data_IF_188905648709
#
_entry.id   IF_188905648709
#
_cell.length_a   1.000
_cell.length_b   1.000
_cell.length_c   1.000
_cell.angle_alpha   90.00
_cell.angle_beta   90.00
_cell.angle_gamma   90.00
#
_symmetry.space_group_name_H-M   'P 1'
#
loop_
_entity.id
_entity.type
_entity.pdbx_description
1 polymer ?
#
# COMPACT_ATOMS: atom_id res chain seq x y z
N UNK A 1 25.82 -85.15 -1.58
CA UNK A 1 26.33 -84.92 -3.36
C UNK A 1 25.08 -84.59 -4.04
N UNK A 2 25.25 -83.14 -4.11
CA UNK A 2 24.07 -82.38 -5.31
C UNK A 2 24.53 -81.08 -5.31
N UNK A 3 25.13 -80.51 -6.10
CA UNK A 3 25.37 -79.05 -5.73
C UNK A 3 24.32 -78.03 -6.73
N UNK A 4 24.21 -77.06 -5.29
CA UNK A 4 23.20 -75.45 -6.51
C UNK A 4 24.07 -75.23 -6.96
N UNK A 5 22.65 -74.95 -8.29
CA UNK A 5 23.01 -73.78 -9.38
C UNK A 5 22.85 -72.37 -8.87
N UNK A 6 24.87 -71.73 -9.24
CA UNK A 6 24.69 -70.69 -9.33
C UNK A 6 25.38 -69.74 -10.97
N UNK A 7 24.60 -69.37 -11.39
CA UNK A 7 24.29 -68.48 -12.43
C UNK A 7 25.91 -67.45 -12.41
N UNK A 8 27.05 -67.96 -12.99
CA UNK A 8 27.78 -66.07 -12.85
C UNK A 8 28.41 -65.10 -14.21
N UNK A 9 27.38 -64.53 -13.98
CA UNK A 9 27.25 -63.09 -15.61
C UNK A 9 29.17 -62.29 -15.61
N UNK A 10 29.52 -63.20 -15.78
CA UNK A 10 31.36 -62.25 -15.27
C UNK A 10 31.49 -60.82 -16.69
N UNK A 11 30.83 -59.60 -16.01
CA UNK A 11 31.22 -58.72 -16.18
C UNK A 11 32.69 -58.63 -17.29
N UNK A 12 32.72 -57.93 -18.76
CA UNK A 12 33.64 -56.79 -19.21
C UNK A 12 32.70 -55.49 -20.42
N UNK A 13 32.49 -54.52 -18.99
CA UNK A 13 32.19 -53.65 -20.09
C UNK A 13 33.55 -52.79 -19.50
N UNK A 14 33.94 -51.93 -20.70
CA UNK A 14 34.63 -50.64 -20.66
C UNK A 14 34.24 -49.62 -20.59
N UNK A 15 34.84 -49.22 -19.54
CA UNK A 15 34.20 -47.53 -18.83
C UNK A 15 35.25 -46.94 -20.35
N UNK A 16 34.46 -46.12 -20.72
CA UNK A 16 35.05 -44.85 -21.28
C UNK A 16 34.48 -44.04 -20.65
N UNK A 17 35.32 -43.38 -19.70
CA UNK A 17 35.61 -41.85 -19.04
C UNK A 17 35.86 -40.44 -20.01
N UNK A 18 34.59 -40.30 -20.47
CA UNK A 18 34.55 -38.58 -20.99
C UNK A 18 34.28 -37.57 -20.14
N UNK A 19 35.63 -37.53 -20.02
CA UNK A 19 35.84 -35.83 -19.28
C UNK A 19 35.41 -34.49 -20.27
N UNK A 20 34.30 -34.82 -19.82
CA UNK A 20 33.52 -32.94 -20.64
C UNK A 20 34.41 -32.01 -19.82
N UNK A 21 34.79 -30.82 -20.54
CA UNK A 21 35.22 -29.80 -19.20
C UNK A 21 34.45 -28.86 -19.36
N UNK A 22 33.95 -28.29 -17.84
CA UNK A 22 33.26 -27.38 -17.19
C UNK A 22 33.76 -25.77 -18.12
N UNK A 23 32.68 -25.85 -19.12
CA UNK A 23 33.12 -24.71 -19.51
C UNK A 23 32.19 -23.37 -18.77
N UNK A 24 32.92 -23.44 -17.52
CA UNK A 24 32.35 -22.18 -16.70
C UNK A 24 31.96 -20.59 -17.72
N UNK A 25 31.03 -20.76 -18.52
CA UNK A 25 30.75 -19.30 -19.06
C UNK A 25 30.37 -18.92 -18.41
N UNK A 26 30.67 -17.18 -17.48
CA UNK A 26 30.26 -16.41 -16.84
C UNK A 26 29.36 -15.08 -17.37
N UNK A 27 28.25 -15.46 -17.83
CA UNK A 27 27.29 -14.08 -18.44
C UNK A 27 27.67 -13.05 -17.09
N UNK A 28 28.28 -12.16 -18.16
CA UNK A 28 28.56 -10.86 -17.57
C UNK A 28 27.84 -9.68 -17.96
N UNK A 29 26.80 -9.66 -17.59
CA UNK A 29 25.51 -8.55 -17.65
C UNK A 29 26.84 -7.43 -17.23
N UNK A 30 27.58 -6.16 -18.33
CA UNK A 30 27.40 -5.23 -18.23
C UNK A 30 26.54 -4.65 -17.74
N UNK A 31 26.47 -3.92 -16.86
CA UNK A 31 25.36 -2.62 -16.18
C UNK A 31 25.73 -1.23 -17.19
N UNK A 32 25.16 -1.30 -18.12
CA UNK A 32 25.38 0.23 -18.81
C UNK A 32 24.21 1.04 -17.92
N UNK A 33 24.68 1.97 -16.80
CA UNK A 33 23.71 2.74 -16.04
C UNK A 33 24.01 4.14 -16.82
N UNK A 34 22.85 4.36 -17.42
CA UNK A 34 22.80 5.18 -18.07
C UNK A 34 22.07 5.77 -16.80
N UNK A 35 22.13 7.48 -16.75
CA UNK A 35 21.22 8.13 -15.65
C UNK A 35 20.00 8.19 -16.42
N UNK A 36 19.30 8.19 -15.70
CA UNK A 36 17.59 8.23 -16.26
C UNK A 36 17.34 10.05 -16.50
N UNK A 37 17.66 10.06 -17.63
CA UNK A 37 16.91 10.87 -18.42
C UNK A 37 15.87 10.66 -18.92
N UNK A 38 14.61 10.64 -18.10
CA UNK A 38 13.85 10.66 -18.28
C UNK A 38 12.52 10.28 -17.04
N UNK A 39 11.63 11.51 -17.25
CA UNK A 39 11.06 11.36 -16.45
C UNK A 39 9.94 10.81 -17.33
N UNK A 40 9.55 9.73 -17.42
CA UNK A 40 8.27 8.68 -17.71
C UNK A 40 7.05 9.10 -17.12
N UNK A 41 6.60 10.59 -17.82
CA UNK A 41 5.00 10.43 -17.79
C UNK A 41 4.51 9.45 -18.72
N UNK A 42 3.89 8.40 -17.79
CA UNK A 42 3.02 7.95 -18.66
C UNK A 42 2.39 8.37 -19.95
N UNK A 43 2.52 7.76 -20.84
CA UNK A 43 1.27 8.17 -21.91
C UNK A 43 0.29 7.70 -21.54
N UNK A 44 -0.43 8.67 -21.13
CA UNK A 44 -2.34 8.90 -20.87
C UNK A 44 -2.70 9.11 -22.20
N UNK A 45 -3.11 8.02 -22.65
CA UNK A 45 -4.04 8.03 -23.72
C UNK A 45 -5.74 8.45 -22.98
N UNK A 46 -5.71 9.37 -23.38
CA UNK A 46 -7.78 9.73 -23.15
C UNK A 46 -8.61 8.64 -23.83
N UNK A 47 -9.41 8.18 -23.41
CA UNK A 47 -10.45 7.31 -23.98
C UNK A 47 -11.31 8.25 -24.54
N UNK A 48 -11.70 7.88 -25.96
CA UNK A 48 -12.25 8.75 -27.02
C UNK A 48 -13.49 9.40 -26.77
N UNK A 49 -14.23 8.79 -25.12
CA UNK A 49 -15.36 9.04 -24.84
C UNK A 49 -15.60 9.92 -23.88
N UNK A 50 -14.55 10.90 -23.19
CA UNK A 50 -14.39 11.84 -22.28
C UNK A 50 -14.57 10.81 -20.54
N UNK A 51 -14.30 9.42 -20.75
CA UNK A 51 -14.74 8.53 -19.45
C UNK A 51 -13.84 9.71 -18.09
N UNK A 52 -14.17 9.63 -17.40
CA UNK A 52 -13.10 10.26 -16.07
C UNK A 52 -11.94 8.93 -15.96
N UNK A 53 -10.59 9.12 -16.00
CA UNK A 53 -9.48 8.78 -16.05
C UNK A 53 -9.70 8.23 -14.10
N UNK A 54 -10.12 6.90 -14.22
CA UNK A 54 -10.38 6.75 -12.58
C UNK A 54 -8.63 6.11 -12.16
N UNK A 55 -8.20 6.85 -11.56
CA UNK A 55 -6.25 6.89 -11.31
C UNK A 55 -6.18 5.51 -11.15
N UNK A 56 -6.18 4.11 -10.85
CA UNK A 56 -6.34 3.04 -10.63
C UNK A 56 -5.32 2.81 -9.15
N UNK A 57 -6.01 1.65 -8.41
CA UNK A 57 -5.73 1.95 -7.01
C UNK A 57 -4.28 0.96 -7.23
N UNK A 58 -3.59 1.35 -5.77
CA UNK A 58 -2.37 0.45 -5.95
C UNK A 58 -1.83 0.20 -4.19
N UNK A 59 -1.69 -0.84 -4.75
CA UNK A 59 -1.05 -1.86 -3.35
C UNK A 59 0.57 -1.66 -3.27
N UNK A 60 1.26 -0.97 -2.32
CA UNK A 60 2.82 -0.75 -2.10
C UNK A 60 3.08 -1.74 -1.41
N UNK A 61 4.20 -2.40 -1.38
CA UNK A 61 5.01 -3.78 -0.28
C UNK A 61 6.16 -2.99 -0.03
N UNK A 62 6.36 -3.41 1.15
CA UNK A 62 7.85 -2.77 1.80
C UNK A 62 9.23 -3.31 1.23
N UNK A 63 8.71 -3.92 0.36
CA UNK A 63 9.94 -3.96 -0.22
C UNK A 63 10.36 -2.82 -1.77
N UNK A 64 9.28 -1.80 -1.82
CA UNK A 64 9.48 -0.81 -2.38
C UNK A 64 8.26 -1.63 -3.83
N UNK A 65 8.00 -2.63 -4.15
CA UNK A 65 7.22 -3.04 -5.39
C UNK A 65 5.80 -2.41 -5.33
N UNK A 66 5.18 -2.06 -6.27
CA UNK A 66 4.13 -1.88 -6.36
C UNK A 66 2.98 -2.62 -7.60
N UNK A 67 1.70 -2.65 -6.91
CA UNK A 67 0.85 -3.69 -7.66
C UNK A 67 -0.84 -2.57 -8.11
N UNK A 68 -0.74 -2.14 -9.33
CA UNK A 68 -2.22 -1.42 -9.37
C UNK A 68 -3.66 -2.30 -9.19
N UNK A 69 -4.79 -1.77 -9.03
CA UNK A 69 -5.81 -2.94 -8.83
C UNK A 69 -7.20 -2.35 -8.12
N UNK A 70 -8.04 -2.89 -7.16
CA UNK A 70 -8.51 -2.81 -6.58
C UNK A 70 -8.50 -3.49 -5.52
N UNK A 71 -8.58 -2.81 -4.12
CA UNK A 71 -8.86 -3.25 -3.23
C UNK A 71 -10.57 -4.36 -2.45
N UNK A 72 -10.26 -5.80 -2.57
CA UNK A 72 -11.45 -6.46 -2.11
C UNK A 72 -12.02 -6.66 -0.75
N UNK A 73 -11.08 -6.52 0.18
CA UNK A 73 -11.10 -6.55 1.29
C UNK A 73 -9.90 -6.56 2.52
N UNK A 74 -10.21 -6.36 3.73
CA UNK A 74 -8.84 -6.75 4.69
C UNK A 74 -9.43 -7.48 5.89
N UNK A 75 -8.42 -8.71 5.80
CA UNK A 75 -8.48 -9.55 7.40
C UNK A 75 -7.34 -9.32 8.23
N UNK A 76 -7.08 -9.08 9.37
CA UNK A 76 -5.76 -9.28 9.90
C UNK A 76 -5.40 -10.35 10.05
N UNK A 77 -6.13 -11.91 10.23
CA UNK A 77 -5.72 -13.10 10.09
C UNK A 77 -5.19 -13.30 8.38
N UNK A 78 -5.95 -13.28 7.21
CA UNK A 78 -5.92 -14.01 6.26
C UNK A 78 -4.80 -12.59 5.57
N UNK A 79 -5.29 -11.89 5.39
CA UNK A 79 -4.16 -10.66 4.64
C UNK A 79 -5.64 -9.57 4.40
N UNK A 80 -4.59 -8.50 2.77
CA UNK A 80 -5.18 -7.73 2.11
C UNK A 80 -5.87 -8.79 0.79
N UNK A 81 -6.90 -8.61 0.35
CA UNK A 81 -7.71 -9.06 -0.69
C UNK A 81 -7.17 -8.19 -2.23
N UNK A 82 -6.76 -8.34 -3.30
CA UNK A 82 -6.82 -7.77 -3.64
C UNK A 82 -6.66 -8.35 -5.39
N UNK A 83 -7.70 -7.29 -6.47
CA UNK A 83 -7.97 -8.00 -7.30
C UNK A 83 -7.08 -6.88 -9.11
N UNK A 84 -6.54 -7.67 -9.82
CA UNK A 84 -5.70 -6.90 -10.97
C UNK A 84 -6.14 -8.25 -11.82
N UNK A 85 -6.23 -6.99 -13.25
CA UNK A 85 -6.69 -7.30 -14.45
C UNK A 85 -5.69 -9.03 -15.36
N UNK A 86 -4.66 -8.49 -14.89
CA UNK A 86 -3.86 -9.20 -15.52
C UNK A 86 -3.13 -10.41 -14.54
N UNK A 87 -4.30 -10.75 -13.39
CA UNK A 87 -4.40 -11.95 -12.87
C UNK A 87 -5.06 -12.99 -13.10
N UNK A 88 -5.43 -14.01 -13.00
CA UNK A 88 -6.08 -14.99 -13.13
C UNK A 88 -7.01 -15.08 -12.24
N UNK A 89 -7.04 -14.38 -11.19
CA UNK A 89 -7.98 -14.46 -9.95
C UNK A 89 -7.63 -13.45 -8.28
N UNK A 90 -7.64 -13.34 -7.36
CA UNK A 90 -7.61 -12.65 -6.26
C UNK A 90 -6.28 -13.24 -5.79
N UNK A 91 -5.85 -11.78 -5.53
CA UNK A 91 -4.14 -11.95 -4.83
C UNK A 91 -4.54 -11.28 -3.47
N UNK A 92 -3.91 -12.48 -2.22
CA UNK A 92 -3.78 -11.86 -1.18
C UNK A 92 -2.37 -11.65 -0.57
N UNK A 93 -2.18 -10.65 -0.26
CA UNK A 93 -1.28 -10.02 -0.02
C UNK A 93 -1.25 -10.29 1.49
N UNK A 94 0.00 -10.04 2.50
CA UNK A 94 0.46 -10.59 3.74
C UNK A 94 0.01 -9.33 4.70
N UNK A 95 -0.69 -8.92 5.50
CA UNK A 95 -0.89 -7.85 5.75
C UNK A 95 0.68 -6.76 6.26
N UNK A 96 1.48 -7.97 6.82
CA UNK A 96 2.97 -7.57 7.18
C UNK A 96 3.75 -7.27 6.13
N UNK A 97 3.70 -7.42 5.10
CA UNK A 97 4.18 -7.40 4.04
C UNK A 97 3.61 -5.76 3.00
N UNK A 98 2.65 -5.49 3.29
CA UNK A 98 1.84 -4.09 2.49
C UNK A 98 2.71 -2.88 3.24
N UNK A 99 3.55 -2.04 2.45
CA UNK A 99 3.51 -0.75 3.03
C UNK A 99 2.35 0.37 3.31
N UNK A 100 1.63 0.78 1.76
CA UNK A 100 0.78 1.33 2.12
C UNK A 100 -0.61 0.60 1.16
N UNK A 101 -1.77 1.32 1.15
CA UNK A 101 -2.86 1.01 -0.18
C UNK A 101 -3.41 2.16 -0.15
N UNK A 102 -2.93 2.89 -1.31
CA UNK A 102 -3.77 4.13 -1.73
C UNK A 102 -5.02 3.55 -2.89
N UNK A 103 -5.91 4.50 -1.84
CA UNK A 103 -7.29 3.83 -2.07
C UNK A 103 -7.74 5.28 -3.12
N UNK A 104 -8.87 5.36 -4.20
CA UNK A 104 -9.06 6.24 -4.86
C UNK A 104 -10.16 6.66 -3.96
N UNK A 105 -10.66 7.94 -3.23
CA UNK A 105 -11.59 8.33 -2.65
C UNK A 105 -12.21 9.81 -3.72
N UNK A 106 -12.35 9.80 -4.55
CA UNK A 106 -12.49 10.52 -5.54
C UNK A 106 -13.85 11.22 -4.79
N UNK A 107 -14.03 12.20 -4.65
CA UNK A 107 -15.51 12.84 -4.09
C UNK A 107 -16.32 12.62 -5.27
N UNK A 108 -17.76 11.67 -4.55
CA UNK A 108 -18.87 11.60 -5.67
C UNK A 108 -19.28 12.25 -6.36
N UNK A 109 -19.54 12.37 -7.97
CA UNK A 109 -20.32 13.73 -8.36
C UNK A 109 -21.24 14.09 -7.65
N UNK A 110 -21.82 15.67 -7.25
CA UNK A 110 -22.80 16.01 -6.47
C UNK A 110 -22.38 16.40 -4.63
N UNK A 111 -21.87 15.17 -4.35
CA UNK A 111 -21.09 15.06 -2.78
C UNK A 111 -20.43 16.26 -2.59
N UNK A 112 -20.32 17.26 -2.06
CA UNK A 112 -19.40 18.48 -1.49
C UNK A 112 -19.75 18.22 0.22
N UNK A 113 -18.34 17.80 1.03
CA UNK A 113 -18.71 17.74 2.08
C UNK A 113 -18.67 19.54 2.66
N UNK A 114 -19.36 19.96 3.41
CA UNK A 114 -19.82 21.57 3.72
C UNK A 114 -18.29 22.19 4.20
N UNK A 115 -18.09 21.41 5.54
CA UNK A 115 -16.61 21.50 6.02
C UNK A 115 -15.73 20.00 6.47
N UNK A 116 -15.00 19.88 5.21
CA UNK A 116 -14.25 18.46 5.82
C UNK A 116 -12.98 19.00 6.88
N UNK A 117 -13.07 18.15 7.52
CA UNK A 117 -11.74 18.06 8.67
C UNK A 117 -11.02 16.88 8.48
N UNK A 118 -9.43 17.14 8.40
CA UNK A 118 -8.92 16.51 8.14
C UNK A 118 -8.11 15.60 9.37
N UNK A 119 -8.44 14.56 9.47
CA UNK A 119 -7.46 13.77 10.83
C UNK A 119 -6.37 13.27 10.52
N UNK A 120 -5.13 13.31 10.93
CA UNK A 120 -3.90 12.86 11.11
C UNK A 120 -3.69 12.08 12.36
N UNK A 121 -3.41 10.70 12.00
CA UNK A 121 -3.09 9.13 12.72
C UNK A 121 -2.02 8.63 12.70
N UNK A 122 -1.93 8.52 14.05
CA UNK A 122 -0.14 8.52 14.84
C UNK A 122 0.42 7.81 13.62
N UNK A 123 0.38 6.74 12.72
CA UNK A 123 0.82 5.84 12.02
C UNK A 123 1.07 7.01 10.49
N UNK A 124 0.71 7.95 10.87
CA UNK A 124 1.18 9.13 9.38
C UNK A 124 -0.25 9.28 8.54
N UNK A 125 -1.10 8.00 8.27
CA UNK A 125 -2.51 7.87 7.58
C UNK A 125 -3.15 9.48 7.88
N UNK A 126 -3.74 9.75 6.70
CA UNK A 126 -4.82 11.19 7.08
C UNK A 126 -6.50 10.01 6.28
N UNK A 127 -7.56 10.76 7.20
CA UNK A 127 -8.69 10.65 7.58
C UNK A 127 -9.12 11.24 6.73
N UNK A 128 -10.49 11.92 5.37
CA UNK A 128 -10.89 12.84 5.59
C UNK A 128 -12.74 12.79 5.46
N UNK A 129 -13.11 13.85 6.12
CA UNK A 129 -14.50 13.70 6.65
C UNK A 129 -15.30 14.79 7.35
N UNK A 130 -16.52 14.90 7.52
CA UNK A 130 -17.23 15.73 8.56
C UNK A 130 -17.24 15.40 10.06
N UNK A 131 -16.51 16.08 10.57
CA UNK A 131 -16.53 15.90 12.14
C UNK A 131 -17.39 15.99 12.60
N UNK A 132 -18.26 14.39 13.33
CA UNK A 132 -18.90 14.65 14.20
C UNK A 132 -19.10 14.65 15.48
N UNK A 133 -17.93 14.01 16.42
CA UNK A 133 -18.08 14.22 18.12
C UNK A 133 -16.60 14.07 17.82
N UNK A 134 -16.06 14.71 18.98
CA UNK A 134 -14.97 14.34 19.94
C UNK A 134 -14.77 14.06 21.37
N UNK A 135 -15.14 12.88 22.08
CA UNK A 135 -14.80 12.63 22.88
C UNK A 135 -13.76 12.23 24.35
N UNK A 136 -13.23 12.21 25.14
CA UNK A 136 -12.19 11.61 25.81
C UNK A 136 -11.64 10.45 25.17
N UNK A 137 -12.58 9.29 24.81
CA UNK A 137 -11.95 7.86 24.58
C UNK A 137 -11.94 7.97 22.60
N UNK A 138 -13.03 8.51 21.96
CA UNK A 138 -13.44 8.63 20.74
C UNK A 138 -13.42 9.87 20.04
N UNK A 139 -13.05 9.89 18.50
CA UNK A 139 -13.61 10.34 17.39
C UNK A 139 -14.34 10.10 16.52
N UNK A 140 -15.81 10.46 16.07
CA UNK A 140 -16.79 10.43 15.38
C UNK A 140 -16.23 11.24 13.99
N UNK A 141 -15.92 10.62 12.70
CA UNK A 141 -15.64 11.26 11.49
C UNK A 141 -16.80 10.73 10.33
N UNK A 142 -17.47 11.15 9.95
CA UNK A 142 -18.64 10.97 8.40
C UNK A 142 -17.49 11.16 7.40
N UNK A 143 -17.64 10.15 7.46
CA UNK A 143 -16.76 9.98 5.63
C UNK A 143 -17.72 9.86 4.24
N UNK A 144 -17.47 10.12 3.28
CA UNK A 144 -18.46 9.95 1.82
C UNK A 144 -18.27 8.98 1.34
N UNK A 145 -16.85 7.92 1.88
CA UNK A 145 -16.14 6.47 1.45
C UNK A 145 -16.56 5.63 2.39
N UNK A 146 -16.60 5.42 2.94
CA UNK A 146 -17.12 4.21 4.36
C UNK A 146 -17.87 4.97 5.22
N UNK A 147 -18.97 5.72 5.02
CA UNK A 147 -19.59 6.41 5.85
C UNK A 147 -19.30 6.80 7.69
N UNK A 148 -19.68 6.22 8.51
CA UNK A 148 -19.80 6.94 10.09
C UNK A 148 -18.41 5.93 10.41
N UNK A 149 -17.10 6.35 10.56
CA UNK A 149 -15.98 6.04 11.50
C UNK A 149 -16.08 6.39 12.82
N UNK A 150 -15.93 5.00 13.61
CA UNK A 150 -15.40 5.55 14.88
C UNK A 150 -14.23 5.04 15.79
N UNK A 151 -13.09 6.20 15.77
CA UNK A 151 -11.71 6.61 15.64
C UNK A 151 -11.35 6.71 16.62
N UNK A 152 -10.50 5.52 17.58
CA UNK A 152 -10.29 5.33 18.63
C UNK A 152 -9.28 7.16 18.72
N UNK A 153 -8.94 8.11 19.62
CA UNK A 153 -8.65 9.12 20.07
C UNK A 153 -7.42 8.64 20.45
N UNK A 154 -6.71 8.05 20.98
CA UNK A 154 -5.33 7.70 20.63
C UNK A 154 -4.91 7.75 19.88
N UNK A 155 -5.28 7.18 18.66
CA UNK A 155 -4.79 7.05 17.48
C UNK A 155 -4.67 8.42 16.41
N UNK A 156 -4.97 9.11 17.07
CA UNK A 156 -4.95 10.58 16.35
C UNK A 156 -4.09 11.43 17.54
N UNK A 157 -3.17 12.21 16.34
CA UNK A 157 -2.29 12.98 16.65
C UNK A 157 -2.76 14.71 16.58
N UNK A 158 -3.44 15.41 15.53
CA UNK A 158 -4.46 15.96 15.57
C UNK A 158 -4.90 16.59 14.25
N UNK A 159 -6.38 17.40 14.73
CA UNK A 159 -6.98 17.83 13.30
C UNK A 159 -7.20 19.03 12.84
N UNK A 160 -6.60 19.29 11.22
CA UNK A 160 -7.21 19.93 10.81
C UNK A 160 -8.58 20.60 9.94
N UNK A 161 -9.31 21.10 10.51
CA UNK A 161 -10.14 21.48 10.21
C UNK A 161 -10.27 22.17 8.25
N UNK A 162 -10.96 22.05 7.94
CA UNK A 162 -10.81 22.42 6.51
C UNK A 162 -12.18 23.44 6.14
N UNK A 163 -11.60 25.17 6.35
CA UNK A 163 -12.66 25.79 6.04
C UNK A 163 -11.42 26.86 6.53
N UNK A 164 -12.18 28.37 6.27
CA UNK A 164 -11.06 29.77 6.28
C UNK A 164 -11.59 29.37 7.97
N UNK A 165 -10.44 29.64 8.71
CA UNK A 165 -10.68 29.75 10.23
C UNK A 165 -11.54 30.83 10.42
N UNK A 166 -12.54 31.45 10.71
CA UNK A 166 -13.07 32.40 11.22
C UNK A 166 -12.30 32.23 12.44
N UNK A 167 -11.60 33.45 12.24
CA UNK A 167 -10.63 33.72 13.69
C UNK A 167 -11.29 33.30 15.05
N UNK A 168 -10.70 32.75 15.73
CA UNK A 168 -10.56 31.80 16.60
C UNK A 168 -11.51 32.82 17.70
N UNK A 169 -11.97 32.14 18.15
CA UNK A 169 -13.58 33.04 18.86
C UNK A 169 -12.47 34.10 20.65
N UNK A 170 -11.25 32.89 20.85
CA UNK A 170 -10.23 33.16 21.53
C UNK A 170 -8.77 32.93 21.14
N UNK A 171 -8.18 33.83 20.71
CA UNK A 171 -6.88 33.63 20.89
C UNK A 171 -5.99 34.13 22.15
N UNK A 172 -5.28 33.50 22.76
CA UNK A 172 -4.85 34.11 24.14
C UNK A 172 -3.84 34.75 23.96
N UNK A 173 -3.50 35.80 25.46
CA UNK A 173 -2.70 36.71 25.02
C UNK A 173 -1.43 36.81 24.75
N UNK A 174 -1.01 37.09 23.24
CA UNK A 174 0.95 36.84 22.48
C UNK A 174 1.54 37.26 23.40
N UNK A 175 1.26 38.46 24.49
CA UNK A 175 2.06 39.10 25.34
C UNK A 175 1.88 38.82 26.84
N UNK A 176 2.89 39.00 27.69
CA UNK A 176 2.42 39.58 29.29
C UNK A 176 1.65 39.84 29.63
N UNK A 177 1.45 41.23 29.27
CA UNK A 177 0.56 42.10 29.62
C UNK A 177 -1.11 41.89 30.01
N UNK A 178 -1.33 40.59 29.09
CA UNK A 178 -3.04 40.03 29.17
C UNK A 178 -2.84 38.93 29.99
N UNK A 179 -1.87 38.34 30.68
CA UNK A 179 -2.15 37.27 31.76
C UNK A 179 -2.29 37.66 32.69
N UNK A 180 -3.49 37.99 33.82
CA UNK A 180 -3.25 38.39 35.02
C UNK A 180 -3.35 37.07 35.57
N UNK A 181 -1.67 37.43 36.40
CA UNK A 181 -1.32 36.36 37.60
C UNK A 181 -2.33 35.97 39.05
N UNK A 182 -3.19 34.74 39.14
CA UNK A 182 -4.36 34.75 39.87
C UNK A 182 -2.71 34.99 41.74
N UNK A 183 -3.06 36.45 41.64
CA UNK A 183 -2.22 36.87 43.34
C UNK A 183 -3.20 36.38 44.51
#
# INVERSE_FOLDING_TARGET
MKKRIHFCLSKKMWAVLLLFPLIAGAIVIKSVRSKPKSRVTPIRVSPPNGGKFQTPQVIEMLNGDSLSGTMLGYDPGTGITWKNDAALGDIIFKSHSVARVKLQHALPPGVSPQKPSRLHLRNGDELIGELMMINESNISLNTWYGGVLNIPRSAVTHITPSGTTSSAIYDGPRNMSGWSGAG
#
